data_IF_599115132013
#
_entry.id   IF_599115132013
#
_cell.length_a   1.000
_cell.length_b   1.000
_cell.length_c   1.000
_cell.angle_alpha   90.00
_cell.angle_beta   90.00
_cell.angle_gamma   90.00
#
_symmetry.space_group_name_H-M   'P 1'
#
loop_
_entity.id
_entity.type
_entity.pdbx_description
1 polymer ?
#
# COMPACT_ATOMS: atom_id res chain seq x y z
N UNK A 1 19.65 8.03 29.83
CA UNK A 1 19.75 9.06 28.66
C UNK A 1 20.50 9.14 27.86
N UNK A 2 21.43 9.98 27.55
CA UNK A 2 22.34 10.20 26.39
C UNK A 2 22.82 8.66 25.16
N UNK A 3 23.21 7.58 26.26
CA UNK A 3 23.18 6.32 25.78
C UNK A 3 22.24 5.90 24.84
N UNK A 4 21.41 5.34 25.53
CA UNK A 4 19.44 5.48 25.69
C UNK A 4 18.88 5.88 24.35
N UNK A 5 19.49 6.93 23.89
CA UNK A 5 18.76 8.26 23.20
C UNK A 5 19.34 7.58 22.01
N UNK A 6 21.00 7.60 21.78
CA UNK A 6 21.88 6.50 20.72
C UNK A 6 21.44 5.54 20.31
N UNK A 7 21.22 4.58 21.03
CA UNK A 7 20.74 3.21 20.60
C UNK A 7 19.79 3.28 20.47
N UNK A 8 18.11 3.55 20.44
CA UNK A 8 16.87 4.18 20.18
C UNK A 8 17.03 4.82 18.47
N UNK A 9 17.50 6.04 18.43
CA UNK A 9 17.96 6.02 17.11
C UNK A 9 18.73 5.03 15.95
N UNK A 10 19.84 4.56 16.37
CA UNK A 10 20.28 3.10 15.61
C UNK A 10 19.18 2.09 14.85
N UNK A 11 18.29 1.76 15.66
CA UNK A 11 17.13 1.60 15.77
C UNK A 11 15.83 1.90 14.86
N UNK A 12 15.69 3.18 14.69
CA UNK A 12 14.82 4.34 13.97
C UNK A 12 15.92 4.33 12.93
N UNK A 13 16.97 4.50 12.42
CA UNK A 13 17.51 4.38 11.69
C UNK A 13 17.77 3.31 10.50
N UNK A 14 17.81 2.47 11.20
CA UNK A 14 17.55 0.76 10.74
C UNK A 14 16.12 0.92 10.13
N UNK A 15 15.28 0.89 10.68
CA UNK A 15 13.75 1.21 10.22
C UNK A 15 13.38 2.02 9.14
N UNK A 16 14.33 3.48 8.99
CA UNK A 16 14.31 4.26 8.41
C UNK A 16 14.91 3.94 6.78
N UNK A 17 15.96 3.43 6.93
CA UNK A 17 16.91 3.34 5.71
C UNK A 17 16.19 1.79 4.97
N UNK A 18 15.88 1.03 5.68
CA UNK A 18 14.98 0.05 5.32
C UNK A 18 13.73 -0.15 4.67
N UNK A 19 12.77 0.87 5.16
CA UNK A 19 11.13 1.17 4.83
C UNK A 19 10.81 2.63 4.32
N UNK A 20 11.60 3.38 4.69
CA UNK A 20 11.18 5.13 5.01
C UNK A 20 10.66 5.58 5.93
N UNK A 21 9.80 4.47 6.73
CA UNK A 21 9.13 4.91 8.18
C UNK A 21 10.10 5.71 8.71
N UNK A 22 9.89 6.46 9.62
CA UNK A 22 10.34 7.37 10.98
C UNK A 22 9.39 6.87 12.01
N UNK A 23 10.07 7.14 12.89
CA UNK A 23 9.85 6.45 14.29
C UNK A 23 9.95 7.99 15.28
N UNK A 24 8.84 8.78 15.09
CA UNK A 24 8.99 10.16 16.15
C UNK A 24 9.20 10.05 17.44
N UNK A 25 9.86 11.55 18.06
CA UNK A 25 10.28 10.91 19.68
C UNK A 25 9.29 10.51 20.27
N UNK A 26 8.26 10.71 20.44
CA UNK A 26 6.63 10.33 20.84
C UNK A 26 5.87 8.78 20.77
N UNK A 27 6.63 8.28 19.72
CA UNK A 27 6.65 6.75 19.36
C UNK A 27 8.01 5.94 20.03
N UNK A 28 9.08 6.62 20.27
CA UNK A 28 10.17 5.91 20.68
C UNK A 28 10.17 4.60 22.03
N UNK A 29 9.22 4.97 23.02
CA UNK A 29 8.45 3.80 23.82
C UNK A 29 8.00 2.73 23.13
N UNK A 30 7.52 2.74 21.98
CA UNK A 30 7.03 1.71 21.20
C UNK A 30 8.40 0.30 21.20
N UNK A 31 9.43 0.70 20.47
CA UNK A 31 10.36 0.19 20.65
C UNK A 31 10.78 -0.84 21.45
N UNK A 32 10.51 -0.56 22.62
CA UNK A 32 11.05 -1.90 23.94
C UNK A 32 9.08 -3.07 24.02
N UNK A 33 7.96 -2.45 23.68
CA UNK A 33 7.12 -2.64 23.89
C UNK A 33 7.00 -4.07 22.29
N UNK A 34 7.82 -3.51 21.30
CA UNK A 34 7.40 -4.26 19.70
C UNK A 34 7.92 -4.95 19.81
N UNK A 35 9.46 -4.85 20.57
CA UNK A 35 10.65 -6.19 20.25
C UNK A 35 10.68 -6.65 21.86
N UNK A 36 9.49 -6.67 22.58
CA UNK A 36 9.63 -7.49 23.56
C UNK A 36 9.72 -9.27 23.94
N UNK A 37 8.93 -9.76 22.25
CA UNK A 37 9.44 -10.85 21.95
C UNK A 37 10.59 -11.33 21.49
N UNK A 38 10.89 -10.82 20.69
CA UNK A 38 12.01 -10.69 20.68
C UNK A 38 13.16 -10.85 21.35
N UNK A 39 13.11 -10.16 22.52
CA UNK A 39 14.24 -9.80 23.81
C UNK A 39 13.92 -11.26 24.18
N UNK A 40 13.01 -11.49 24.68
CA UNK A 40 12.64 -12.98 25.09
C UNK A 40 13.28 -14.10 24.39
N UNK A 41 13.50 -13.79 22.85
CA UNK A 41 13.68 -15.07 21.99
C UNK A 41 15.18 -15.08 21.67
N UNK A 42 15.60 -14.03 21.87
CA UNK A 42 17.60 -13.77 21.71
C UNK A 42 17.98 -13.93 22.96
N UNK A 43 17.04 -13.57 24.13
CA UNK A 43 17.93 -13.22 25.18
C UNK A 43 18.80 -12.10 25.35
N UNK A 44 18.29 -10.96 24.60
CA UNK A 44 18.20 -9.67 24.72
C UNK A 44 17.87 -9.03 25.88
N UNK A 45 18.85 -8.29 27.37
CA UNK A 45 18.04 -7.68 28.03
C UNK A 45 17.62 -6.42 28.02
N UNK A 46 18.41 -5.69 26.62
CA UNK A 46 17.66 -3.76 26.20
C UNK A 46 17.92 -3.40 25.33
N UNK A 47 17.70 -2.67 24.83
CA UNK A 47 18.15 -1.69 23.49
C UNK A 47 19.00 -1.66 23.44
N UNK A 48 20.37 -1.22 24.28
CA UNK A 48 22.02 -0.86 24.34
C UNK A 48 22.26 -2.08 23.43
N UNK A 49 21.77 -3.37 24.19
CA UNK A 49 22.67 -4.55 23.74
C UNK A 49 22.11 -5.16 22.46
N UNK A 50 20.81 -4.69 22.09
CA UNK A 50 20.68 -4.72 20.77
C UNK A 50 20.87 -4.01 19.38
N UNK A 51 21.33 -2.72 19.76
CA UNK A 51 22.28 -2.03 19.47
C UNK A 51 23.89 -2.38 19.11
N UNK A 52 23.87 -2.50 20.33
CA UNK A 52 25.25 -3.85 19.78
C UNK A 52 25.49 -4.74 18.78
N UNK A 53 24.50 -5.49 19.06
CA UNK A 53 23.94 -6.94 18.16
C UNK A 53 24.06 -6.65 16.66
N UNK A 54 23.28 -5.41 16.42
CA UNK A 54 22.34 -4.80 15.03
C UNK A 54 24.10 -4.19 14.72
N UNK A 55 24.92 -3.03 15.03
CA UNK A 55 26.00 -3.06 14.44
C UNK A 55 27.11 -4.00 14.13
N UNK A 56 26.81 -5.38 14.52
CA UNK A 56 28.03 -6.40 14.04
C UNK A 56 27.48 -6.92 12.79
N UNK A 57 28.94 -6.91 11.84
CA UNK A 57 28.84 -7.49 10.32
C UNK A 57 28.02 -8.82 10.32
N UNK A 58 26.73 -9.18 9.53
CA UNK A 58 26.44 -10.47 9.30
C UNK A 58 24.96 -10.96 9.98
N UNK A 59 24.54 -9.70 11.08
CA UNK A 59 23.20 -9.52 11.34
C UNK A 59 22.23 -9.20 11.09
N UNK A 60 22.16 -9.71 9.65
CA UNK A 60 20.87 -8.98 8.63
C UNK A 60 19.46 -9.89 8.91
N UNK A 61 19.47 -11.23 9.73
CA UNK A 61 18.40 -12.02 10.16
C UNK A 61 17.53 -11.32 11.27
N UNK A 62 18.68 -10.85 12.55
CA UNK A 62 18.02 -9.88 13.25
C UNK A 62 17.49 -8.46 13.00
N UNK A 63 17.86 -7.71 12.27
CA UNK A 63 18.02 -6.98 11.54
C UNK A 63 16.42 -6.36 10.84
N UNK A 64 16.37 -7.88 10.03
CA UNK A 64 15.12 -8.10 9.68
C UNK A 64 13.69 -8.28 10.08
N UNK A 65 14.13 -8.70 11.18
CA UNK A 65 13.22 -9.06 12.70
C UNK A 65 12.69 -8.27 13.43
N UNK A 66 13.63 -7.36 13.60
CA UNK A 66 13.81 -5.83 14.34
C UNK A 66 12.95 -4.86 13.46
N UNK A 67 13.13 -4.73 12.39
CA UNK A 67 12.17 -4.17 11.36
C UNK A 67 10.68 -4.37 11.32
N UNK A 68 10.72 -6.06 11.07
CA UNK A 68 9.10 -6.31 10.89
C UNK A 68 8.30 -6.43 12.30
N UNK A 69 9.09 -6.51 13.56
CA UNK A 69 8.34 -6.15 14.58
C UNK A 69 8.21 -4.98 15.13
N UNK A 70 8.84 -3.26 14.18
CA UNK A 70 8.44 -2.52 14.97
C UNK A 70 7.29 -1.85 13.64
N UNK A 71 7.13 -2.12 12.57
CA UNK A 71 6.23 -1.67 11.43
C UNK A 71 4.76 -2.22 11.83
N UNK A 72 4.00 -0.99 11.53
CA UNK A 72 2.45 -1.20 11.83
C UNK A 72 1.70 -1.52 11.07
N UNK A 73 1.30 -3.09 11.36
CA UNK A 73 0.34 -3.59 10.04
C UNK A 73 -0.89 -3.76 10.49
N UNK A 74 -1.34 -2.29 11.14
CA UNK A 74 -3.14 -2.19 11.59
C UNK A 74 -3.61 -2.02 10.89
N UNK A 75 -4.16 -3.24 10.38
CA UNK A 75 -5.42 -3.14 8.88
C UNK A 75 -7.02 -3.86 9.32
N UNK A 76 -7.93 -4.05 9.17
CA UNK A 76 -8.66 -4.53 8.78
C UNK A 76 -9.96 -4.99 7.65
N UNK A 77 -10.68 -6.08 7.52
CA UNK A 77 -11.66 -6.06 6.04
C UNK A 77 -12.62 -4.52 6.30
N UNK A 78 -12.93 -3.69 4.83
CA UNK A 78 -13.97 -3.17 4.28
C UNK A 78 -13.07 -1.20 5.44
N UNK A 79 -11.88 -1.71 6.02
CA UNK A 79 -11.79 -0.84 6.46
C UNK A 79 -11.97 0.92 5.56
N UNK A 80 -13.14 1.34 6.39
CA UNK A 80 -13.96 2.73 5.97
C UNK A 80 -14.63 1.81 4.35
N UNK A 81 -15.94 1.30 5.00
CA UNK A 81 -16.55 0.94 4.02
C UNK A 81 -17.18 2.04 3.09
N UNK A 82 -17.24 3.27 3.41
CA UNK A 82 -18.13 4.68 2.31
C UNK A 82 -16.32 4.36 0.98
N UNK A 83 -15.61 4.37 1.37
CA UNK A 83 -14.30 4.09 0.31
C UNK A 83 -14.40 3.02 -0.84
N UNK A 84 -15.11 1.65 -0.65
CA UNK A 84 -15.22 0.58 -0.37
C UNK A 84 -16.60 0.51 -1.74
N UNK A 85 -17.17 1.29 -1.06
CA UNK A 85 -18.46 1.84 -1.80
C UNK A 85 -18.36 2.22 -2.98
N UNK A 86 -17.71 3.71 -2.69
CA UNK A 86 -17.09 4.39 -3.95
C UNK A 86 -16.32 3.77 -5.06
N UNK A 87 -15.65 3.03 -4.89
CA UNK A 87 -14.84 1.69 -5.73
C UNK A 87 -15.72 1.02 -6.47
N UNK A 88 -16.63 0.24 -5.72
CA UNK A 88 -17.61 -0.54 -6.44
C UNK A 88 -18.75 -0.26 -7.46
N UNK A 89 -19.36 1.63 -6.73
CA UNK A 89 -20.47 1.84 -7.24
C UNK A 89 -19.87 3.55 -8.18
N UNK A 90 -18.78 3.53 -8.29
CA UNK A 90 -18.12 5.18 -9.16
C UNK A 90 -16.29 4.33 -9.98
N UNK A 91 -15.80 3.92 -9.36
CA UNK A 91 -14.60 4.25 -9.79
C UNK A 91 -14.37 2.87 -10.95
N UNK A 92 -14.80 1.91 -10.23
CA UNK A 92 -14.84 0.66 -10.81
C UNK A 92 -15.52 0.55 -12.00
N UNK A 93 -17.12 1.00 -11.98
CA UNK A 93 -17.42 1.00 -13.62
C UNK A 93 -16.91 2.40 -14.36
N UNK A 94 -16.41 3.37 -13.35
CA UNK A 94 -15.98 4.39 -14.83
C UNK A 94 -14.52 3.51 -15.48
N UNK A 95 -13.70 2.59 -14.77
CA UNK A 95 -12.91 2.04 -15.15
C UNK A 95 -12.85 1.11 -16.16
N UNK A 96 -14.26 0.39 -16.21
CA UNK A 96 -14.69 -0.38 -16.74
C UNK A 96 -15.12 0.16 -18.26
N UNK A 97 -15.57 1.64 -18.14
CA UNK A 97 -16.06 2.17 -19.01
C UNK A 97 -14.89 2.74 -20.05
N UNK A 98 -13.69 2.81 -19.69
CA UNK A 98 -12.47 3.54 -20.40
C UNK A 98 -11.76 2.34 -20.80
N UNK A 99 -11.95 0.94 -20.37
CA UNK A 99 -11.44 -0.62 -20.61
C UNK A 99 -12.44 -1.05 -21.53
N UNK A 100 -13.45 -0.79 -22.29
CA UNK A 100 -14.28 -1.97 -22.61
C UNK A 100 -13.65 -2.49 -23.90
N UNK A 101 -13.13 -2.24 -24.72
CA UNK A 101 -12.23 -2.65 -25.38
C UNK A 101 -11.35 -3.74 -25.39
N UNK A 102 -10.30 -3.77 -24.12
CA UNK A 102 -9.43 -4.84 -23.14
C UNK A 102 -9.99 -5.97 -22.43
N UNK A 103 -11.29 -5.39 -21.57
CA UNK A 103 -11.60 -5.76 -20.64
C UNK A 103 -10.75 -6.33 -19.48
N UNK A 104 -9.76 -5.52 -19.17
CA UNK A 104 -8.58 -5.83 -17.83
C UNK A 104 -8.94 -4.49 -16.96
N UNK A 105 -8.77 -4.88 -16.28
CA UNK A 105 -8.26 -3.54 -15.06
C UNK A 105 -7.54 -4.13 -14.46
N UNK A 106 -6.25 -3.90 -13.85
CA UNK A 106 -4.99 -3.94 -13.00
C UNK A 106 -5.31 -2.50 -12.14
N UNK A 107 -5.20 -3.03 -10.59
CA UNK A 107 -4.88 -2.77 -9.27
C UNK A 107 -3.96 -2.80 -8.69
N UNK A 108 -3.44 -1.66 -8.22
CA UNK A 108 -2.16 -2.00 -7.24
C UNK A 108 -2.97 -1.34 -5.96
N UNK A 109 -2.59 -2.19 -4.79
CA UNK A 109 -2.46 -1.76 -3.14
C UNK A 109 -1.17 -1.74 -2.88
N UNK A 110 -0.52 -0.62 -2.35
CA UNK A 110 0.68 -0.43 -1.84
C UNK A 110 0.72 0.05 -0.35
N UNK A 111 1.33 -1.00 0.45
CA UNK A 111 1.67 -0.98 1.38
C UNK A 111 -0.11 -2.01 1.82
N UNK A 112 -0.23 -3.19 1.23
CA UNK A 112 -1.52 -3.80 1.65
C UNK A 112 -1.61 -4.87 3.03
N UNK A 113 -0.25 -4.25 3.90
CA UNK A 113 -0.34 -5.73 5.50
C UNK A 113 -0.63 -6.95 4.96
N UNK A 114 -1.49 -7.46 5.92
CA UNK A 114 -1.84 -9.02 5.91
C UNK A 114 -2.79 -8.98 4.95
N UNK A 115 -2.95 -8.11 4.13
CA UNK A 115 -3.88 -8.65 2.30
C UNK A 115 -4.99 -8.15 2.93
N UNK A 116 -6.02 -7.85 3.86
CA UNK A 116 -7.23 -7.57 3.89
C UNK A 116 -8.11 -6.31 3.35
N UNK A 117 -7.19 -5.48 2.64
CA UNK A 117 -7.66 -4.25 1.79
C UNK A 117 -7.59 -5.15 0.38
N UNK A 118 -6.93 -5.40 -0.12
CA UNK A 118 -6.54 -6.53 -1.32
C UNK A 118 -7.99 -7.38 -1.36
N UNK A 119 -7.84 -8.25 -0.49
CA UNK A 119 -9.18 -9.21 -0.24
C UNK A 119 -10.52 -8.56 -0.51
N UNK A 120 -10.90 -7.28 0.38
CA UNK A 120 -12.11 -6.93 0.53
C UNK A 120 -11.97 -6.41 -0.79
N UNK A 121 -11.80 -5.76 -1.92
CA UNK A 121 -11.59 -4.89 -3.08
C UNK A 121 -12.08 -7.08 -3.76
N UNK A 122 -11.50 -7.43 -3.71
CA UNK A 122 -11.44 -8.99 -4.47
C UNK A 122 -13.51 -9.44 -4.38
N UNK A 123 -13.72 -9.14 -2.71
CA UNK A 123 -14.86 -9.71 -2.80
C UNK A 123 -15.77 -8.69 -3.07
N UNK A 124 -15.88 -7.28 -2.94
CA UNK A 124 -16.67 -6.71 -3.52
C UNK A 124 -16.48 -6.62 -4.99
N UNK A 125 -15.70 -7.25 -6.11
CA UNK A 125 -15.65 -7.70 -7.08
C UNK A 125 -16.49 -9.13 -7.39
N UNK A 126 -16.33 -10.35 -6.31
CA UNK A 126 -16.95 -11.15 -6.77
C UNK A 126 -18.07 -11.24 -6.20
N UNK A 127 -18.73 -10.31 -5.27
CA UNK A 127 -20.18 -10.15 -5.41
C UNK A 127 -21.23 -9.74 -6.47
N UNK A 128 -20.16 -9.10 -7.93
CA UNK A 128 -21.20 -8.30 -8.58
C UNK A 128 -20.76 -9.28 -9.96
N UNK A 129 -21.16 -10.98 -9.71
CA UNK A 129 -20.21 -11.71 -11.03
C UNK A 129 -21.15 -11.15 -12.19
N UNK A 130 -22.16 -10.58 -12.39
CA UNK A 130 -23.02 -10.38 -13.30
C UNK A 130 -22.33 -9.24 -14.45
N UNK A 131 -21.68 -8.41 -13.37
CA UNK A 131 -20.88 -7.29 -13.77
C UNK A 131 -19.71 -7.40 -14.81
N UNK A 132 -18.95 -8.43 -13.77
CA UNK A 132 -17.31 -8.89 -14.21
C UNK A 132 -17.03 -10.07 -14.76
N UNK A 133 -18.29 -11.01 -15.34
CA UNK A 133 -18.42 -12.30 -15.78
C UNK A 133 -16.75 -12.05 -16.33
N UNK A 134 -17.02 -11.96 -17.61
CA UNK A 134 -16.08 -11.59 -18.95
C UNK A 134 -14.99 -10.40 -18.47
N UNK A 135 -14.82 -10.15 -17.40
CA UNK A 135 -13.53 -9.15 -17.13
C UNK A 135 -12.41 -9.61 -16.61
N UNK A 136 -11.03 -9.46 -16.70
CA UNK A 136 -9.77 -10.16 -16.32
C UNK A 136 -9.22 -8.82 -15.54
N UNK A 137 -9.36 -9.02 -14.11
CA UNK A 137 -9.25 -8.39 -12.99
C UNK A 137 -8.12 -8.78 -12.05
N UNK A 138 -6.84 -8.33 -11.82
CA UNK A 138 -5.72 -8.07 -11.51
C UNK A 138 -5.43 -7.36 -10.34
N UNK A 139 -5.06 -7.81 -9.09
CA UNK A 139 -4.93 -7.22 -7.73
C UNK A 139 -4.04 -7.28 -7.19
N UNK A 140 -2.70 -6.58 -7.27
CA UNK A 140 -1.46 -7.14 -6.71
C UNK A 140 -1.42 -6.31 -5.44
N UNK A 141 -1.15 -6.91 -4.14
CA UNK A 141 -0.95 -5.98 -3.32
C UNK A 141 0.56 -6.10 -2.77
N UNK A 142 1.19 -4.97 -2.21
CA UNK A 142 2.50 -4.98 -1.94
C UNK A 142 2.52 -4.46 -0.58
N UNK A 143 4.16 -4.85 -0.31
CA UNK A 143 3.84 -4.52 0.97
C UNK A 143 5.38 -5.11 1.72
N UNK A 144 6.47 -4.25 2.37
CA UNK A 144 7.72 -3.80 2.99
C UNK A 144 7.63 -5.52 4.02
N UNK A 145 7.12 -5.65 4.81
CA UNK A 145 7.29 -6.35 5.66
C UNK A 145 6.91 -7.80 4.40
N UNK A 146 7.52 -8.97 4.67
CA UNK A 146 7.65 -10.37 4.37
C UNK A 146 6.50 -11.15 4.83
N UNK A 147 6.87 -10.75 6.26
CA UNK A 147 5.69 -11.53 6.81
C UNK A 147 4.38 -11.55 6.93
N UNK A 148 4.13 -10.05 6.81
CA UNK A 148 2.44 -9.63 6.10
C UNK A 148 2.30 -10.10 4.82
N UNK A 149 3.02 -9.92 4.10
CA UNK A 149 2.93 -10.51 2.38
C UNK A 149 2.89 -12.16 2.98
N UNK A 150 3.30 -12.83 3.34
CA UNK A 150 3.30 -14.24 3.81
C UNK A 150 1.63 -14.45 4.03
N UNK A 151 1.16 -13.89 5.41
CA UNK A 151 0.13 -14.32 5.99
C UNK A 151 -0.82 -13.68 4.48
N UNK A 152 -0.92 -12.82 3.92
CA UNK A 152 -1.88 -12.03 2.96
C UNK A 152 -2.33 -13.20 1.60
N UNK A 153 -1.12 -13.95 1.40
CA UNK A 153 -0.56 -15.41 0.48
C UNK A 153 -1.63 -16.48 0.99
N UNK A 154 -1.58 -16.47 2.02
CA UNK A 154 -1.88 -17.62 2.88
C UNK A 154 -3.62 -17.59 3.05
N UNK A 155 -4.08 -16.06 3.07
CA UNK A 155 -5.67 -16.09 2.94
C UNK A 155 -6.00 -16.66 4.53
N UNK A 156 -5.56 -16.95 5.14
CA UNK A 156 -6.09 -17.27 6.28
C UNK A 156 -5.61 -16.32 7.76
N UNK A 157 -6.82 -16.20 8.67
CA UNK A 157 -6.95 -15.15 9.26
C UNK A 157 -7.79 -15.55 10.80
N UNK A 158 -6.92 -15.10 12.24
CA UNK A 158 -8.16 -15.08 12.68
C UNK A 158 -9.42 -15.30 13.05
N UNK A 159 -10.34 -15.85 14.20
CA UNK A 159 -11.96 -15.54 13.85
C UNK A 159 -12.34 -13.68 14.62
N UNK A 160 -11.24 -13.33 15.03
CA UNK A 160 -11.14 -11.36 15.53
C UNK A 160 -11.15 -10.71 14.44
N UNK A 161 -10.14 -11.58 13.81
CA UNK A 161 -9.68 -10.39 12.14
C UNK A 161 -10.76 -10.74 11.42
N UNK A 162 -11.50 -11.62 11.31
CA UNK A 162 -12.96 -11.74 10.23
C UNK A 162 -14.06 -10.95 10.71
N UNK A 163 -14.02 -11.16 12.07
CA UNK A 163 -15.47 -10.44 12.60
C UNK A 163 -15.23 -8.47 12.13
N UNK A 164 -13.58 -8.45 12.20
CA UNK A 164 -13.62 -6.98 12.15
C UNK A 164 -13.81 -6.32 10.13
N UNK A 165 -15.36 -5.50 10.10
CA UNK A 165 -15.41 -5.03 8.68
C UNK A 165 -16.25 -6.21 8.48
N UNK A 166 -16.30 -7.65 8.04
CA UNK A 166 -16.91 -8.06 7.43
C UNK A 166 -18.30 -8.62 7.60
N UNK A 167 -19.09 -8.45 6.72
CA UNK A 167 -20.65 -8.89 6.96
C UNK A 167 -20.85 -10.12 7.28
N UNK A 168 -21.94 -11.06 8.44
CA UNK A 168 -22.56 -12.30 8.12
C UNK A 168 -22.35 -13.24 6.83
N UNK A 169 -23.16 -12.69 5.95
CA UNK A 169 -23.36 -13.05 4.72
C UNK A 169 -21.46 -13.08 3.80
N UNK A 170 -21.12 -12.18 4.15
CA UNK A 170 -19.45 -11.85 3.11
C UNK A 170 -18.85 -13.05 4.49
N UNK A 171 -19.05 -13.10 5.42
CA UNK A 171 -17.89 -14.00 6.14
C UNK A 171 -18.52 -15.80 5.53
N UNK A 172 -19.73 -15.86 5.33
CA UNK A 172 -20.27 -16.90 4.96
C UNK A 172 -20.17 -17.52 3.53
N UNK A 173 -19.86 -16.32 3.00
CA UNK A 173 -19.71 -16.42 1.23
C UNK A 173 -18.00 -16.85 1.17
N UNK A 174 -17.54 -16.39 2.05
CA UNK A 174 -15.87 -15.71 1.17
C UNK A 174 -15.06 -16.44 2.52
N UNK A 175 -15.42 -17.15 3.35
CA UNK A 175 -14.59 -17.97 4.42
C UNK A 175 -15.20 -19.37 4.71
N UNK A 176 -13.89 -20.19 4.81
CA UNK A 176 -14.46 -21.52 5.48
C UNK A 176 -13.51 -21.86 6.61
N UNK A 177 -14.10 -22.28 7.57
CA UNK A 177 -13.27 -22.39 9.13
C UNK A 177 -11.80 -23.75 8.64
N UNK A 178 -11.57 -23.34 9.44
CA UNK A 178 -9.90 -24.27 9.30
C UNK A 178 -9.50 -24.62 10.61
N UNK A 179 -8.61 -25.60 11.05
CA UNK A 179 -7.98 -25.84 12.05
C UNK A 179 -6.47 -24.86 12.43
N UNK A 180 -6.72 -24.26 11.42
CA UNK A 180 -5.55 -22.80 11.97
C UNK A 180 -5.94 -21.18 11.60
N UNK A 181 -7.53 -21.50 11.56
CA UNK A 181 -8.18 -20.24 11.91
C UNK A 181 -9.47 -20.49 10.31
N UNK A 182 -9.49 -19.31 9.60
CA UNK A 182 -10.49 -18.70 8.90
C UNK A 182 -9.56 -18.83 7.13
N UNK A 183 -9.79 -19.49 6.36
CA UNK A 183 -9.55 -19.43 4.89
C UNK A 183 -10.25 -18.77 4.15
N UNK A 184 -9.77 -17.60 3.20
CA UNK A 184 -10.53 -17.22 2.01
C UNK A 184 -10.85 -17.98 0.97
N UNK A 185 -11.83 -17.58 0.37
CA UNK A 185 -11.87 -18.73 -0.72
C UNK A 185 -11.31 -18.45 -1.93
N UNK A 186 -11.06 -19.48 -2.33
CA UNK A 186 -10.21 -19.62 -3.41
C UNK A 186 -10.37 -18.81 -4.79
N UNK A 187 -11.46 -18.45 -5.13
CA UNK A 187 -12.27 -17.82 -6.38
C UNK A 187 -12.10 -16.18 -5.69
N UNK A 188 -11.43 -15.92 -4.42
CA UNK A 188 -11.15 -14.79 -4.24
C UNK A 188 -9.51 -14.59 -4.20
N UNK A 189 -8.65 -15.47 -3.60
CA UNK A 189 -7.33 -15.40 -3.64
C UNK A 189 -7.46 -15.39 -5.52
N UNK A 190 -7.71 -15.95 -5.81
CA UNK A 190 -7.38 -16.25 -7.99
C UNK A 190 -7.20 -14.78 -8.51
N UNK A 191 -7.87 -13.63 -8.16
CA UNK A 191 -7.58 -12.38 -8.59
C UNK A 191 -6.55 -11.78 -8.01
N UNK A 192 -6.01 -12.11 -7.29
CA UNK A 192 -5.08 -11.60 -6.06
C UNK A 192 -3.28 -11.68 -6.45
N UNK A 193 -2.61 -10.93 -6.28
CA UNK A 193 -1.13 -11.00 -5.99
C UNK A 193 -0.27 -10.36 -5.11
N UNK A 194 0.93 -11.03 -4.33
CA UNK A 194 1.81 -10.40 -2.98
C UNK A 194 2.64 -10.27 -3.92
N UNK A 195 3.63 -9.48 -3.39
CA UNK A 195 4.45 -8.96 -3.98
C UNK A 195 5.19 -8.08 -2.43
N UNK A 196 6.64 -8.86 -1.78
CA UNK A 196 7.18 -7.91 -0.94
C UNK A 196 8.07 -6.96 -1.69
N UNK A 197 7.94 -5.91 -1.53
CA UNK A 197 8.06 -4.62 -2.01
C UNK A 197 7.94 -3.01 -1.27
N UNK A 198 9.01 -2.64 -1.35
CA UNK A 198 8.91 -1.19 -0.94
C UNK A 198 8.09 0.13 -1.94
N UNK A 199 7.49 0.51 -1.73
CA UNK A 199 7.12 1.78 -1.92
C UNK A 199 7.42 2.29 -2.79
N UNK A 200 9.10 2.77 -1.98
CA UNK A 200 9.90 3.85 -2.62
C UNK A 200 11.06 3.04 -4.02
N UNK A 201 10.68 2.13 -4.03
CA UNK A 201 11.36 1.33 -5.27
C UNK A 201 10.78 1.57 -6.48
N UNK A 202 11.10 1.21 -8.12
CA UNK A 202 10.84 1.26 -8.72
C UNK A 202 9.10 0.34 -8.66
N UNK A 203 8.09 1.37 -9.46
CA UNK A 203 6.74 0.90 -9.56
C UNK A 203 6.61 -0.74 -9.81
N UNK A 204 5.70 -1.67 -9.41
CA UNK A 204 5.66 -2.95 -10.10
C UNK A 204 5.33 -3.48 -11.40
N UNK A 205 6.32 -3.91 -11.94
CA UNK A 205 5.71 -4.48 -13.48
C UNK A 205 4.30 -5.31 -13.78
N UNK A 206 3.21 -4.83 -14.92
CA UNK A 206 4.24 -3.76 -16.09
C UNK A 206 3.75 -2.48 -15.82
N UNK A 207 3.18 -1.88 -14.88
CA UNK A 207 2.87 -0.43 -14.36
C UNK A 207 2.16 -0.11 -14.94
N UNK A 208 1.10 0.98 -15.18
CA UNK A 208 0.13 1.57 -15.70
C UNK A 208 -0.90 0.83 -14.92
N UNK A 209 -0.95 1.07 -13.47
CA UNK A 209 -2.45 0.56 -13.00
C UNK A 209 -3.81 1.68 -13.12
N UNK A 210 -4.31 0.55 -13.38
CA UNK A 210 -6.14 1.88 -13.37
C UNK A 210 -6.37 2.31 -12.16
N UNK A 211 -6.15 1.37 -11.45
CA UNK A 211 -6.13 2.04 -9.76
C UNK A 211 -4.99 1.84 -8.89
N UNK A 212 -4.64 2.85 -8.43
CA UNK A 212 -3.79 2.88 -6.91
C UNK A 212 -4.83 3.10 -5.38
N UNK A 213 -4.50 2.22 -4.78
CA UNK A 213 -4.75 2.36 -3.06
C UNK A 213 -3.40 2.09 -2.64
N UNK A 214 -3.17 3.37 -2.18
CA UNK A 214 -2.37 3.84 -0.72
C UNK A 214 -2.87 4.62 0.35
N UNK A 215 -3.25 4.02 1.03
CA UNK A 215 -4.11 4.09 2.19
C UNK A 215 -3.50 3.38 3.84
N UNK A 216 -3.51 4.87 4.44
CA UNK A 216 -3.13 4.61 5.85
C UNK A 216 -1.28 4.08 5.93
N UNK A 217 -1.03 4.74 4.72
CA UNK A 217 1.16 4.04 4.23
C UNK A 217 1.87 5.48 4.49
N UNK A 218 1.51 6.27 3.97
CA UNK A 218 1.79 7.61 3.85
C UNK A 218 2.47 8.51 4.95
N UNK A 219 1.42 8.37 5.90
CA UNK A 219 1.57 9.15 6.92
C UNK A 219 2.83 8.23 8.45
N UNK A 220 3.53 7.66 7.97
CA UNK A 220 4.88 7.50 8.60
C UNK A 220 5.98 7.54 7.79
N UNK A 221 5.58 8.85 6.78
CA UNK A 221 7.00 9.39 5.77
C UNK A 221 7.27 10.17 6.23
N UNK A 222 8.73 10.76 6.33
CA UNK A 222 9.16 12.18 6.51
C UNK A 222 8.48 13.23 4.77
N UNK A 223 8.74 14.48 5.32
CA UNK A 223 7.96 15.37 4.20
C UNK A 223 8.56 14.94 2.29
N UNK A 224 10.38 14.36 2.90
CA UNK A 224 10.52 14.37 1.28
C UNK A 224 10.29 12.96 1.08
N UNK A 225 10.45 11.67 2.17
CA UNK A 225 10.49 10.37 1.78
C UNK A 225 9.19 10.16 0.91
N UNK A 226 7.97 10.95 1.45
CA UNK A 226 6.56 10.89 1.11
C UNK A 226 6.21 11.31 0.11
N UNK A 227 7.07 12.40 -0.37
CA UNK A 227 6.82 13.31 -1.85
C UNK A 227 7.90 12.38 -2.85
N UNK A 228 8.60 11.49 -2.36
CA UNK A 228 9.63 10.64 -3.09
C UNK A 228 8.45 9.45 -3.38
N UNK A 229 7.57 8.98 -2.49
CA UNK A 229 6.74 7.95 -2.72
C UNK A 229 5.73 8.27 -3.48
N UNK A 230 5.11 9.49 -3.80
CA UNK A 230 4.03 9.96 -4.44
C UNK A 230 4.82 10.25 -5.89
N UNK A 231 6.36 10.44 -6.30
CA UNK A 231 6.85 10.16 -7.57
C UNK A 231 6.90 8.82 -7.86
N UNK A 232 7.01 7.85 -6.86
CA UNK A 232 6.66 5.91 -7.58
C UNK A 232 5.35 5.89 -7.85
N UNK A 233 4.81 6.32 -6.85
CA UNK A 233 3.23 6.22 -7.63
C UNK A 233 2.67 6.60 -8.56
N UNK A 234 3.18 7.85 -9.14
CA UNK A 234 2.88 8.50 -10.23
C UNK A 234 3.63 7.95 -11.60
N UNK A 235 4.79 7.38 -11.06
CA UNK A 235 5.25 6.58 -12.40
C UNK A 235 4.78 4.74 -12.56
N UNK A 236 3.49 4.69 -11.73
CA UNK A 236 3.38 3.86 -11.46
C UNK A 236 2.00 3.10 -12.25
N UNK A 237 1.16 4.39 -12.17
CA UNK A 237 -0.57 4.49 -12.56
C UNK A 237 -0.68 5.04 -14.04
N UNK A 238 -2.01 4.45 -14.79
CA UNK A 238 -2.14 5.15 -15.99
C UNK A 238 -2.40 6.24 -15.56
N UNK A 239 -1.96 7.32 -17.27
CA UNK A 239 -2.33 8.49 -17.08
C UNK A 239 -4.19 8.87 -16.87
N UNK A 240 -5.19 8.29 -16.67
CA UNK A 240 -6.66 8.10 -17.17
C UNK A 240 -6.80 7.40 -15.90
N UNK A 241 -5.85 6.96 -14.66
CA UNK A 241 -6.36 6.17 -13.55
C UNK A 241 -6.51 7.15 -12.37
N UNK A 242 -6.78 5.79 -11.20
CA UNK A 242 -7.13 6.49 -10.21
C UNK A 242 -6.60 6.41 -8.55
N UNK A 243 -5.88 7.11 -8.34
CA UNK A 243 -4.94 6.68 -6.61
C UNK A 243 -6.50 7.58 -5.43
N UNK A 244 -6.03 6.42 -4.91
CA UNK A 244 -6.93 6.39 -3.57
C UNK A 244 -6.02 6.48 -2.10
N UNK A 245 -5.96 7.38 -1.59
CA UNK A 245 -5.06 7.65 -0.25
C UNK A 245 -6.21 7.42 0.86
N UNK A 246 -5.49 7.02 2.34
CA UNK A 246 -6.46 6.91 3.23
C UNK A 246 -7.28 8.16 4.21
N UNK A 247 -8.05 8.08 5.28
CA UNK A 247 -8.87 9.10 5.90
C UNK A 247 -6.92 9.58 6.79
N UNK A 248 -7.55 11.06 6.57
CA UNK A 248 -6.21 11.93 6.81
C UNK A 248 -4.84 12.16 6.53
N UNK A 249 -4.80 11.40 4.79
CA UNK A 249 -3.95 11.86 3.76
C UNK A 249 -4.19 12.53 2.69
N UNK A 250 -3.75 13.32 2.04
CA UNK A 250 -3.65 14.26 1.47
C UNK A 250 -2.70 14.78 -0.11
N UNK A 251 -3.18 14.93 -1.27
CA UNK A 251 -1.77 15.13 -1.93
C UNK A 251 -1.82 16.50 -1.96
N UNK A 252 -2.68 17.77 -1.37
CA UNK A 252 -2.14 18.99 -1.49
C UNK A 252 -1.68 19.30 -0.51
N UNK A 253 -0.55 20.02 -0.96
CA UNK A 253 0.84 20.76 -0.39
C UNK A 253 1.73 19.74 -0.17
N UNK A 254 1.61 18.23 -0.50
CA UNK A 254 2.55 17.10 -0.57
C UNK A 254 2.78 17.23 -2.04
N UNK A 255 2.25 17.03 -3.47
CA UNK A 255 2.61 16.67 -4.10
C UNK A 255 2.10 17.13 -5.37
N UNK A 256 3.03 17.56 -7.01
CA UNK A 256 1.90 18.58 -7.74
C UNK A 256 1.45 17.09 -9.03
N UNK A 257 1.60 16.13 -8.64
CA UNK A 257 1.41 15.05 -9.89
C UNK A 257 0.25 14.59 -9.75
N UNK A 258 -0.63 14.86 -8.74
CA UNK A 258 -2.12 14.40 -8.56
C UNK A 258 -2.85 15.69 -7.84
N UNK A 259 -4.60 15.40 -8.60
CA UNK A 259 -4.89 16.55 -8.26
C UNK A 259 -6.62 16.07 -7.44
N UNK A 260 -7.14 16.38 -6.82
CA UNK A 260 -8.59 16.06 -6.41
C UNK A 260 -9.57 15.09 -7.29
N UNK A 261 -9.93 14.03 -7.00
CA UNK A 261 -11.15 13.54 -8.24
C UNK A 261 -12.52 13.76 -7.92
N UNK A 262 -13.45 14.64 -8.79
CA UNK A 262 -14.90 14.65 -8.37
C UNK A 262 -15.47 13.19 -7.77
N UNK A 263 -14.77 12.17 -7.35
CA UNK A 263 -15.86 11.06 -7.15
C UNK A 263 -15.32 10.97 -5.53
N UNK A 264 -15.05 11.81 -4.98
CA UNK A 264 -15.09 11.26 -3.41
C UNK A 264 -13.34 12.42 -3.07
N UNK A 265 -13.30 12.61 -1.93
CA UNK A 265 -12.77 13.59 -0.78
C UNK A 265 -10.98 12.82 -0.87
N UNK A 266 -11.10 11.02 -0.63
CA UNK A 266 -10.37 10.29 -0.64
C UNK A 266 -9.73 9.87 -2.22
N UNK A 267 -10.26 10.30 -3.49
CA UNK A 267 -9.69 9.85 -4.59
C UNK A 267 -8.97 10.93 -5.27
N UNK A 268 -8.07 10.68 -6.37
CA UNK A 268 -7.05 11.27 -6.58
C UNK A 268 -7.17 11.17 -7.87
N UNK A 269 -6.66 11.85 -9.09
CA UNK A 269 -6.20 11.08 -10.88
C UNK A 269 -4.73 12.22 -10.87
N UNK A 270 -3.96 11.48 -11.83
CA UNK A 270 -2.61 11.90 -12.33
C UNK A 270 -2.99 13.19 -12.89
N UNK A 271 -2.42 14.18 -12.45
CA UNK A 271 -2.18 15.53 -13.27
C UNK A 271 -1.44 15.45 -14.59
N UNK A 272 -2.17 15.72 -15.60
CA UNK A 272 -1.33 16.25 -16.76
C UNK A 272 -0.26 16.31 -16.85
N UNK A 273 1.15 15.84 -17.20
CA UNK A 273 2.16 16.64 -16.77
C UNK A 273 2.08 18.22 -17.80
N UNK A 274 2.25 19.15 -17.36
CA UNK A 274 2.24 20.02 -18.04
C UNK A 274 3.33 20.38 -19.06
N UNK A 275 2.49 20.43 -20.51
CA UNK A 275 3.48 20.04 -21.51
C UNK A 275 4.74 20.59 -21.81
N UNK A 276 5.65 19.80 -22.43
CA UNK A 276 6.94 20.29 -23.34
C UNK A 276 6.03 20.76 -24.14
N UNK A 277 5.69 22.24 -23.68
CA UNK A 277 5.76 23.38 -24.95
C UNK A 277 6.27 22.72 -26.00
N UNK A 278 5.25 22.18 -27.35
CA UNK A 278 5.83 21.98 -28.63
C UNK A 278 6.54 23.63 -29.05
N UNK A 279 7.49 23.33 -28.83
CA UNK A 279 8.30 24.34 -29.93
C UNK A 279 8.52 23.95 -30.96
N UNK A 280 7.24 23.96 -31.74
CA UNK A 280 6.82 23.74 -33.27
C UNK A 280 5.58 25.16 -33.38
N UNK A 281 6.35 26.02 -33.90
CA UNK A 281 5.05 27.18 -33.83
C UNK A 281 5.78 28.60 -33.84
N UNK A 282 6.45 28.74 -34.67
CA UNK A 282 6.16 29.90 -35.50
C UNK A 282 7.45 30.15 -36.50
N UNK A 283 6.91 29.87 -37.69
CA UNK A 283 7.67 30.23 -39.22
C UNK A 283 6.98 31.08 -39.57
N UNK A 284 7.45 32.91 -39.25
CA UNK A 284 6.28 33.52 -40.71
C UNK A 284 6.15 33.48 -41.56
N UNK A 285 5.13 33.01 -42.21
CA UNK A 285 5.27 33.39 -43.34
C UNK A 285 6.06 34.69 -43.97
N UNK A 286 6.64 34.73 -44.87
CA UNK A 286 7.52 35.56 -45.14
C UNK A 286 6.39 36.27 -46.76
N UNK A 287 5.78 36.82 -47.13
CA UNK A 287 5.41 37.61 -48.17
C UNK A 287 6.04 38.39 -48.36
N UNK A 288 6.01 38.86 -49.27
CA UNK A 288 6.26 40.12 -50.19
C UNK A 288 8.09 39.99 -51.25
N UNK A 289 7.78 39.91 -52.56
CA UNK A 289 8.06 40.40 -53.66
C UNK A 289 9.34 40.56 -54.05
N UNK A 290 9.71 39.47 -55.18
CA UNK A 290 10.67 39.51 -56.66
C UNK A 290 10.07 38.71 -58.05
#
# INVERSE_FOLDING_TARGET
>A
MALEDASHDIIADLLNARTGQTLSESRRWRISSALSGLFREFGIENVDQLACMLERPGEHRLATRVVEALLNNETYFFRDHAYFSTLANIVLPELARKRADTRKITIWSAGCSTGQEVLSLAMTICEQPGRWADWTIEILGTDVSGKAVEQARTGTYSQFEIQRGISVAQMLNFFSETPRGWKVADKVLAMTRFEQRNILDLPPAPGQFDLVLCRNCLLYFDPQTRRNAFERIAGGIAADGFLMLGAGETVVGQTDRFEPAPCGSAMYVPKAAAGVSSVLGRIPARAVNG
#
